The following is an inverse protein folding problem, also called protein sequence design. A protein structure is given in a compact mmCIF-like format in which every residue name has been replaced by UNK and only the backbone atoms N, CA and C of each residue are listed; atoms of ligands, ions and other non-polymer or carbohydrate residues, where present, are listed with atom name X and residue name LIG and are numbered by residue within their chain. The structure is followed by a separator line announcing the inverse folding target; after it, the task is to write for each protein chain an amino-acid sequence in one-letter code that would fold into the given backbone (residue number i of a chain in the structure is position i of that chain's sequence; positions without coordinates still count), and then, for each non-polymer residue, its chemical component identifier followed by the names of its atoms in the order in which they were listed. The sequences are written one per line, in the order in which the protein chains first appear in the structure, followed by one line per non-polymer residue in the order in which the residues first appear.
data_IF_881080400880
#
_entry.id   IF_881080400880
#
_cell.length_a   1.000
_cell.length_b   1.000
_cell.length_c   1.000
_cell.angle_alpha   90.00
_cell.angle_beta   90.00
_cell.angle_gamma   90.00
#
_symmetry.space_group_name_H-M   'P 1'
#
loop_
_entity.id
_entity.type
_entity.pdbx_description
1 polymer ?
#
# COMPACT_ATOMS: atom_id res chain seq x y z
N UNK A 1 -15.21 9.33 19.86
CA UNK A 1 -15.65 10.24 18.60
C UNK A 1 -15.77 8.76 17.93
N UNK A 2 -17.60 8.85 18.02
CA UNK A 2 -18.08 7.63 17.30
C UNK A 2 -18.87 8.35 16.30
N UNK A 3 -18.40 7.79 14.72
CA UNK A 3 -18.79 8.05 13.27
C UNK A 3 -20.20 7.09 12.89
N UNK A 4 -21.68 7.93 13.17
CA UNK A 4 -22.79 7.49 13.09
C UNK A 4 -22.90 7.13 11.95
N UNK A 5 -23.16 5.86 10.93
CA UNK A 5 -23.35 5.16 9.92
C UNK A 5 -24.98 5.31 9.71
N UNK A 6 -24.92 6.62 8.98
CA UNK A 6 -26.87 6.57 8.42
C UNK A 6 -27.43 5.61 7.57
N UNK A 7 -27.88 4.77 7.83
CA UNK A 7 -28.56 3.97 6.91
C UNK A 7 -29.64 5.08 6.18
N UNK A 8 -29.69 4.30 5.08
CA UNK A 8 -31.02 5.49 4.47
C UNK A 8 -31.87 4.43 3.72
N UNK A 9 -32.68 4.05 4.27
CA UNK A 9 -33.41 2.97 3.75
C UNK A 9 -34.27 4.09 2.73
N UNK A 10 -34.21 3.38 1.42
CA UNK A 10 -35.20 4.24 0.65
C UNK A 10 -36.42 3.32 0.26
N UNK A 11 -37.72 3.93 0.41
CA UNK A 11 -38.74 3.52 0.67
C UNK A 11 -39.10 3.61 -0.96
N UNK A 12 -39.42 2.25 -1.50
CA UNK A 12 -39.94 2.51 -3.15
C UNK A 12 -41.30 2.24 -2.83
N UNK A 13 -41.55 3.43 -3.95
CA UNK A 13 -43.28 3.30 -4.43
C UNK A 13 -43.96 2.33 -4.73
N UNK A 14 -44.69 1.48 -4.32
CA UNK A 14 -45.69 0.55 -5.14
C UNK A 14 -46.46 1.18 -6.17
N UNK A 15 -46.26 1.67 -7.48
CA UNK A 15 -46.97 1.53 -8.60
C UNK A 15 -47.85 0.31 -8.85
N UNK A 16 -49.12 0.41 -8.40
CA UNK A 16 -50.30 -0.42 -9.11
C UNK A 16 -50.22 0.58 -10.82
N UNK A 17 -49.44 -0.98 -11.43
CA UNK A 17 -49.57 -1.18 -12.89
C UNK A 17 -51.12 -1.21 -13.32
N UNK A 18 -52.00 -0.22 -13.65
CA UNK A 18 -52.93 -0.73 -14.21
C UNK A 18 -52.20 -1.52 -16.28
N UNK A 19 -53.31 -2.79 -16.01
CA UNK A 19 -52.95 -3.56 -17.15
C UNK A 19 -53.61 -2.73 -18.53
N UNK A 20 -53.00 -2.50 -19.77
CA UNK A 20 -53.49 -1.83 -20.86
C UNK A 20 -52.89 -1.25 -21.42
N UNK A 21 -51.82 -1.18 -22.10
CA UNK A 21 -51.12 -0.51 -23.67
C UNK A 21 -50.49 -1.82 -24.19
N UNK A 22 -51.01 -2.16 -25.31
CA UNK A 22 -50.41 -2.49 -26.04
C UNK A 22 -48.98 -2.10 -27.11
N UNK A 23 -48.32 -2.15 -26.20
CA UNK A 23 -47.05 -1.46 -27.18
C UNK A 23 -47.06 -2.19 -28.41
N UNK A 24 -47.03 -1.72 -29.77
CA UNK A 24 -46.85 -2.17 -30.91
C UNK A 24 -45.09 -2.74 -30.77
N UNK A 25 -45.10 -4.00 -31.45
CA UNK A 25 -43.59 -4.35 -30.91
C UNK A 25 -42.81 -3.62 -32.38
N UNK A 26 -42.44 -2.79 -31.40
CA UNK A 26 -40.81 -2.11 -31.94
C UNK A 26 -40.06 -2.91 -32.51
N UNK A 27 -40.02 -3.26 -34.23
CA UNK A 27 -39.14 -3.69 -35.24
C UNK A 27 -37.92 -2.85 -34.49
N UNK A 28 -36.89 -3.40 -33.54
CA UNK A 28 -35.57 -3.03 -32.68
C UNK A 28 -34.43 -3.52 -34.46
N UNK A 29 -34.20 -1.87 -34.80
CA UNK A 29 -33.11 -2.62 -35.94
C UNK A 29 -32.42 -3.16 -35.84
N UNK A 30 -31.91 -4.34 -36.26
CA UNK A 30 -30.91 -5.27 -35.86
C UNK A 30 -29.49 -4.98 -35.95
N UNK A 31 -29.24 -3.86 -36.92
CA UNK A 31 -28.15 -2.48 -36.73
C UNK A 31 -28.17 -1.77 -35.94
N UNK A 32 -28.88 -1.57 -34.81
CA UNK A 32 -29.04 -0.77 -33.51
C UNK A 32 -28.28 -1.78 -32.65
N UNK A 33 -29.29 -2.83 -32.06
CA UNK A 33 -28.51 -3.83 -31.73
C UNK A 33 -27.03 -4.19 -31.59
N UNK A 34 -26.64 -4.90 -32.58
CA UNK A 34 -25.21 -4.81 -33.18
C UNK A 34 -24.45 -4.03 -32.85
N UNK A 35 -24.64 -2.87 -32.86
CA UNK A 35 -23.81 -1.59 -32.32
C UNK A 35 -23.62 -0.80 -30.71
N UNK A 36 -25.04 -1.29 -30.55
CA UNK A 36 -24.89 -1.30 -28.59
C UNK A 36 -24.10 -2.55 -28.24
N UNK A 37 -24.35 -4.07 -28.71
CA UNK A 37 -23.33 -4.94 -28.28
C UNK A 37 -21.69 -5.09 -28.19
N UNK A 38 -21.84 -3.96 -29.66
CA UNK A 38 -20.08 -4.12 -29.90
C UNK A 38 -19.77 -2.58 -28.83
N UNK A 39 -20.44 -2.02 -28.57
CA UNK A 39 -20.35 -0.54 -27.44
C UNK A 39 -20.10 -1.19 -25.91
N UNK A 40 -21.51 -1.96 -25.67
CA UNK A 40 -20.96 -2.89 -24.88
C UNK A 40 -19.79 -3.74 -24.27
N UNK A 41 -19.27 -4.49 -25.27
CA UNK A 41 -18.28 -5.33 -25.24
C UNK A 41 -17.13 -4.13 -24.98
N UNK A 42 -16.75 -2.97 -25.46
CA UNK A 42 -15.77 -1.86 -25.89
C UNK A 42 -15.73 -1.57 -24.60
N UNK A 43 -16.74 -0.74 -23.85
CA UNK A 43 -17.32 -0.90 -22.36
C UNK A 43 -16.59 -1.84 -21.29
N UNK A 44 -16.93 -3.11 -20.86
CA UNK A 44 -16.53 -4.22 -20.56
C UNK A 44 -14.84 -4.35 -20.52
N UNK A 45 -14.40 -4.22 -21.61
CA UNK A 45 -12.59 -4.75 -21.71
C UNK A 45 -12.35 -3.55 -21.24
N UNK A 46 -12.71 -1.96 -21.21
CA UNK A 46 -11.84 -1.06 -20.79
C UNK A 46 -12.29 -0.93 -19.33
N UNK A 47 -13.48 -1.68 -18.63
CA UNK A 47 -13.09 -1.57 -17.47
C UNK A 47 -12.64 -2.78 -16.85
N UNK A 48 -12.28 -3.76 -17.61
CA UNK A 48 -11.65 -5.29 -17.25
C UNK A 48 -10.31 -4.59 -16.77
N UNK A 49 -9.67 -3.57 -17.97
CA UNK A 49 -8.16 -3.26 -18.27
C UNK A 49 -8.05 -2.15 -16.83
N UNK A 50 -8.80 -1.48 -16.94
CA UNK A 50 -9.01 -0.19 -15.85
C UNK A 50 -8.76 -0.94 -14.42
N UNK A 51 -9.61 -2.13 -13.69
CA UNK A 51 -9.63 -3.07 -12.85
C UNK A 51 -8.14 -4.00 -12.94
N UNK A 52 -7.64 -4.33 -13.42
CA UNK A 52 -6.65 -4.91 -13.96
C UNK A 52 -4.98 -3.92 -13.39
N UNK A 53 -5.41 -2.73 -13.91
CA UNK A 53 -4.49 -1.86 -13.38
C UNK A 53 -4.30 -1.09 -11.89
N UNK A 54 -5.36 -1.34 -11.58
CA UNK A 54 -6.19 -0.67 -9.63
C UNK A 54 -5.06 -1.91 -8.93
N UNK A 55 -6.01 -3.22 -9.67
CA UNK A 55 -5.23 -4.18 -8.76
C UNK A 55 -3.90 -4.68 -8.85
N UNK A 56 -3.11 -3.47 -9.85
CA UNK A 56 -1.35 -3.67 -9.68
C UNK A 56 -1.29 -2.72 -9.17
N UNK A 57 -1.62 -1.37 -9.13
CA UNK A 57 -1.27 0.07 -8.56
C UNK A 57 -1.66 -0.54 -7.15
N UNK A 58 -2.91 -1.03 -6.90
CA UNK A 58 -2.51 -1.48 -5.48
C UNK A 58 -1.04 -2.07 -4.42
N UNK A 59 -1.38 -3.63 -5.12
CA UNK A 59 0.01 -4.47 -5.00
C UNK A 59 1.25 -3.77 -4.90
N UNK A 60 1.26 -2.52 -6.13
CA UNK A 60 2.92 -1.85 -6.11
C UNK A 60 2.95 -0.97 -4.63
N UNK A 61 1.61 -0.28 -4.22
CA UNK A 61 1.68 0.56 -3.15
C UNK A 61 1.68 -0.27 -1.75
N UNK A 62 1.37 -1.30 -1.50
CA UNK A 62 1.06 -2.35 -0.60
C UNK A 62 3.03 -3.17 -0.21
N UNK A 63 3.38 -3.12 -1.76
CA UNK A 63 5.39 -3.44 -1.71
C UNK A 63 6.15 -2.27 -1.22
N UNK A 64 5.61 -0.86 -1.74
CA UNK A 64 6.33 0.56 -1.51
C UNK A 64 5.81 0.61 -0.13
N UNK A 65 4.98 0.13 0.66
CA UNK A 65 4.42 0.51 2.55
C UNK A 65 5.16 -0.22 3.28
N UNK A 66 5.23 -1.85 2.72
CA UNK A 66 6.26 -2.34 3.23
C UNK A 66 7.41 -2.38 3.21
N UNK A 67 8.30 -1.56 2.22
CA UNK A 67 9.61 -1.19 1.96
C UNK A 67 9.96 -0.10 2.60
N UNK A 68 8.91 1.02 2.80
CA UNK A 68 9.32 2.32 3.67
C UNK A 68 9.43 1.74 5.53
N UNK A 69 8.40 0.55 5.66
CA UNK A 69 8.72 0.17 6.82
C UNK A 69 9.70 -0.30 7.57
N UNK A 70 10.22 -1.31 6.20
CA UNK A 70 11.67 -2.10 6.45
C UNK A 70 12.56 -1.02 6.99
N UNK A 71 12.77 0.10 6.03
CA UNK A 71 13.49 1.53 5.81
C UNK A 71 13.66 1.77 6.97
N UNK A 72 12.47 2.16 8.01
CA UNK A 72 12.28 2.82 9.30
C UNK A 72 12.71 2.40 10.48
N UNK A 73 12.64 0.78 10.61
CA UNK A 73 13.19 -0.21 11.36
C UNK A 73 14.64 -0.37 11.39
N UNK A 74 15.16 -0.08 10.02
CA UNK A 74 16.27 -0.43 10.11
C UNK A 74 17.16 0.90 10.77
N UNK A 75 16.50 2.22 9.84
CA UNK A 75 17.17 3.17 10.80
C UNK A 75 17.24 3.59 12.00
N UNK A 76 15.95 2.67 13.00
CA UNK A 76 15.78 2.67 14.30
C UNK A 76 16.52 1.88 14.99
N UNK A 77 17.10 0.65 14.14
CA UNK A 77 18.37 -0.67 14.43
C UNK A 77 19.67 0.44 14.47
N UNK A 78 20.00 1.25 13.32
CA UNK A 78 20.75 1.84 13.23
C UNK A 78 21.57 3.13 14.29
N UNK A 79 20.37 3.70 14.82
CA UNK A 79 20.22 4.56 15.71
C UNK A 79 20.84 4.14 17.09
N UNK A 80 20.00 2.75 17.62
CA UNK A 80 20.16 2.28 18.80
C UNK A 80 21.98 0.88 18.29
N UNK A 81 22.37 0.80 17.27
CA UNK A 81 23.65 0.50 17.36
C UNK A 81 24.43 1.61 17.43
N UNK A 82 24.20 2.84 16.91
CA UNK A 82 25.20 3.66 17.47
C UNK A 82 25.62 4.47 18.73
N UNK A 83 24.51 4.18 19.61
CA UNK A 83 24.21 4.77 20.77
C UNK A 83 25.01 3.98 21.70
N UNK A 84 24.98 2.73 21.83
CA UNK A 84 25.61 1.44 22.06
C UNK A 84 27.07 1.83 21.82
N UNK A 85 27.32 1.44 20.82
CA UNK A 85 28.54 2.24 20.33
C UNK A 85 29.34 3.64 20.80
N UNK A 86 28.79 4.52 21.25
CA UNK A 86 29.18 5.64 22.02
C UNK A 86 29.58 5.52 23.50
N UNK A 87 28.21 4.29 23.68
CA UNK A 87 28.09 3.94 25.27
C UNK A 87 30.00 3.09 25.60
N UNK A 88 29.70 2.37 24.57
CA UNK A 88 31.21 1.58 24.79
C UNK A 88 32.36 2.33 24.83
N UNK A 89 32.30 2.69 23.86
CA UNK A 89 33.58 3.46 23.16
C UNK A 89 33.88 4.69 24.73
N UNK A 90 32.59 5.71 25.44
CA UNK A 90 33.36 5.95 26.44
C UNK A 90 33.68 5.04 28.29
N UNK A 91 32.79 3.87 28.16
CA UNK A 91 33.09 3.20 28.80
C UNK A 91 35.02 2.60 28.55
N UNK A 92 35.05 2.25 27.43
CA UNK A 92 36.39 2.24 27.14
C UNK A 92 37.64 3.52 27.33
N UNK A 93 36.95 4.48 27.17
CA UNK A 93 37.75 5.49 27.58
C UNK A 93 38.17 5.58 29.01
N UNK A 94 37.44 5.57 29.74
CA UNK A 94 37.07 5.85 31.30
C UNK A 94 37.56 4.24 32.17
N UNK A 95 37.62 3.12 31.31
CA UNK A 95 38.15 2.00 32.33
C UNK A 95 39.97 1.44 31.39
N UNK A 96 40.09 1.94 30.41
CA UNK A 96 41.47 2.10 29.72
C UNK A 96 41.44 0.50 30.07
N UNK A 97 41.01 -0.25 29.84
CA UNK A 97 41.56 -1.86 29.56
C UNK A 97 40.94 -2.20 27.99
N UNK A 98 42.01 -3.32 27.96
CA UNK A 98 41.72 -3.96 26.34
C UNK A 98 40.95 -4.11 26.08
N UNK A 99 39.97 -5.20 27.10
CA UNK A 99 38.87 -5.68 27.07
C UNK A 99 37.42 -4.78 26.95
N UNK A 100 37.53 -3.36 27.31
CA UNK A 100 36.56 -2.21 26.93
C UNK A 100 37.02 -1.98 25.60
N UNK A 101 38.27 -1.55 25.20
CA UNK A 101 38.42 -1.06 23.99
C UNK A 101 37.67 -2.34 22.75
N UNK A 102 38.30 -3.95 23.09
CA UNK A 102 37.45 -4.39 21.98
C UNK A 102 36.07 -4.58 21.98
N UNK A 103 35.64 -4.32 23.07
CA UNK A 103 34.05 -4.44 23.76
C UNK A 103 33.65 -3.18 22.42
N UNK A 104 34.31 -2.02 22.39
CA UNK A 104 33.77 -0.50 21.93
C UNK A 104 34.30 -0.95 20.57
N UNK A 105 34.99 -1.29 19.86
CA UNK A 105 35.66 -1.70 18.35
C UNK A 105 34.84 -2.99 18.06
N UNK A 106 33.83 -3.81 18.68
CA UNK A 106 33.26 -4.44 18.07
C UNK A 106 31.60 -3.74 18.06
N UNK A 107 31.56 -2.97 18.91
CA UNK A 107 29.90 -2.12 18.52
C UNK A 107 30.06 -0.99 17.79
N UNK A 108 31.22 -0.47 17.55
CA UNK A 108 31.36 0.36 16.30
C UNK A 108 31.10 -0.17 14.96
N UNK A 109 31.70 -1.45 14.64
CA UNK A 109 31.63 -2.15 13.39
C UNK A 109 30.21 -2.83 13.65
N UNK A 110 29.60 -3.07 14.50
CA UNK A 110 28.02 -3.51 14.68
C UNK A 110 27.22 -2.21 13.97
N UNK A 111 27.48 -0.74 14.43
CA UNK A 111 26.37 0.22 14.48
C UNK A 111 27.01 0.53 12.31
N UNK A 112 28.57 0.24 12.40
CA UNK A 112 28.42 0.44 10.78
C UNK A 112 27.50 -0.37 9.91
N UNK A 113 27.69 -1.86 10.18
CA UNK A 113 26.92 -2.30 9.78
C UNK A 113 25.45 -2.24 9.41
N UNK A 114 24.81 -1.44 10.07
CA UNK A 114 23.45 -1.22 10.71
C UNK A 114 23.43 -0.17 9.64
N UNK A 115 23.80 1.09 9.92
CA UNK A 115 23.83 2.03 8.89
C UNK A 115 24.00 1.79 7.77
N UNK A 116 25.01 0.86 6.81
CA UNK A 116 24.83 0.53 5.53
C UNK A 116 23.74 -0.41 4.96
N UNK A 117 22.70 -1.19 5.95
CA UNK A 117 21.90 -1.86 6.25
C UNK A 117 20.41 -1.06 5.84
N UNK A 118 20.71 0.15 6.82
CA UNK A 118 19.37 1.25 6.47
C UNK A 118 19.43 2.17 5.27
N UNK A 119 20.70 2.47 4.97
CA UNK A 119 21.06 3.21 3.65
C UNK A 119 20.47 2.21 2.36
N UNK A 120 20.93 1.29 2.21
CA UNK A 120 20.45 0.10 0.97
C UNK A 120 19.17 -0.45 0.73
N UNK A 121 18.82 -0.16 2.42
CA UNK A 121 16.67 0.02 2.15
C UNK A 121 16.48 1.58 1.86
N UNK A 122 16.82 2.35 2.26
CA UNK A 122 16.70 3.82 1.87
C UNK A 122 16.58 4.00 0.32
N UNK A 123 17.41 3.17 -0.35
CA UNK A 123 18.09 3.39 -1.31
C UNK A 123 16.97 2.31 -2.52
N UNK A 124 15.92 1.44 -1.73
CA UNK A 124 15.20 1.07 -2.69
C UNK A 124 13.73 1.29 -2.44
N UNK A 125 13.98 2.65 -1.57
CA UNK A 125 12.44 2.86 -1.46
C UNK A 125 12.28 4.26 -2.32
N UNK A 126 12.78 5.05 -2.67
CA UNK A 126 12.85 5.89 -4.06
C UNK A 126 12.32 5.43 -5.20
#
# INVERSE_FOLDING_TARGET
MTVALALMAGMLPTSKVQAQDVIPATQVDPAAAAKAEKEARKAQKAQEKAEKKAKKAEKEAKKRKKAREKAEDAKKDAEKAMKKAQEATEKASREGTPEAQAKASKAQAKAQKAQAKAEKLAKKVK
#
